data_IF_248210359450
#
_entry.id   IF_248210359450
#
_cell.length_a   1.000
_cell.length_b   1.000
_cell.length_c   1.000
_cell.angle_alpha   90.00
_cell.angle_beta   90.00
_cell.angle_gamma   90.00
#
_symmetry.space_group_name_H-M   'P 1'
#
loop_
_entity.id
_entity.type
_entity.pdbx_description
1 polymer ?
#
# COMPACT_ATOMS: atom_id res chain seq x y z
N UNK A 1 -18.41 2.62 7.85
CA UNK A 1 -17.64 2.30 7.39
C UNK A 1 -16.19 2.95 7.40
N UNK A 2 -16.31 4.50 7.36
CA UNK A 2 -14.96 5.74 7.42
C UNK A 2 -14.21 4.59 8.59
N UNK A 3 -15.43 5.26 10.04
CA UNK A 3 -14.53 4.79 11.16
C UNK A 3 -13.98 3.44 11.11
N UNK A 4 -14.60 2.58 10.66
CA UNK A 4 -13.91 0.86 10.74
C UNK A 4 -12.65 0.74 9.68
N UNK A 5 -12.73 1.65 8.89
CA UNK A 5 -11.70 1.46 7.99
C UNK A 5 -10.73 2.22 8.38
N UNK A 6 -10.82 3.53 9.28
CA UNK A 6 -10.05 4.34 9.79
C UNK A 6 -9.05 3.55 10.57
N UNK A 7 -9.89 2.71 11.68
CA UNK A 7 -9.02 1.69 13.01
C UNK A 7 -8.24 0.81 12.10
N UNK A 8 -8.27 0.13 11.06
CA UNK A 8 -7.83 -0.77 10.58
C UNK A 8 -6.58 0.23 10.03
N UNK A 9 -6.76 1.28 8.92
CA UNK A 9 -5.52 1.68 8.48
C UNK A 9 -4.43 1.92 9.62
N UNK A 10 -4.84 2.84 10.53
CA UNK A 10 -4.17 3.24 11.58
C UNK A 10 -3.49 1.92 12.12
N UNK A 11 -3.65 0.72 12.68
CA UNK A 11 -3.34 -0.44 12.84
C UNK A 11 -1.88 -1.05 11.77
N UNK A 12 -2.40 -0.51 10.70
CA UNK A 12 -1.54 -1.26 9.23
C UNK A 12 -0.37 -0.20 9.61
N UNK A 13 -0.74 0.92 9.47
CA UNK A 13 0.18 2.34 9.76
C UNK A 13 0.93 2.47 10.68
N UNK A 14 0.72 1.83 12.40
CA UNK A 14 1.81 1.65 13.14
C UNK A 14 2.14 -0.04 12.87
N UNK A 15 2.12 -0.52 12.55
CA UNK A 15 2.96 -1.60 11.89
C UNK A 15 4.05 -1.69 10.97
N UNK A 16 3.77 -0.61 10.23
CA UNK A 16 4.60 -0.13 8.79
C UNK A 16 4.35 -0.95 7.68
N UNK A 17 2.97 -1.75 7.55
CA UNK A 17 2.18 -2.69 6.70
C UNK A 17 2.72 -1.80 5.22
N UNK A 18 2.67 -2.76 4.31
CA UNK A 18 3.36 -2.64 2.59
C UNK A 18 1.38 -2.88 2.36
N UNK A 19 1.11 -4.08 2.72
CA UNK A 19 -0.27 -3.91 2.24
C UNK A 19 -1.29 -4.68 3.23
N UNK A 20 -2.72 -4.39 2.64
CA UNK A 20 -3.81 -5.13 3.99
C UNK A 20 -4.37 -6.16 2.75
N UNK A 21 -4.10 -7.33 3.45
CA UNK A 21 -5.27 -8.10 2.90
C UNK A 21 -6.66 -8.25 3.03
N UNK A 22 -8.00 -8.11 2.38
CA UNK A 22 -9.13 -9.15 2.52
C UNK A 22 -9.64 -10.52 1.61
N UNK A 23 -9.75 -11.77 2.68
CA UNK A 23 -9.92 -12.58 1.56
C UNK A 23 -11.08 -13.23 2.47
N UNK A 24 -12.00 -13.75 1.51
CA UNK A 24 -13.45 -13.99 1.67
C UNK A 24 -12.83 -15.35 2.51
N UNK A 25 -13.37 -16.09 3.20
CA UNK A 25 -14.04 -17.22 3.38
C UNK A 25 -15.40 -17.71 3.75
N UNK A 26 -15.65 -18.81 4.19
CA UNK A 26 -17.10 -19.18 4.48
C UNK A 26 -17.89 -18.27 5.11
N UNK A 27 -17.32 -17.91 6.51
CA UNK A 27 -18.67 -17.58 6.86
C UNK A 27 -17.97 -15.98 7.58
N UNK A 28 -16.46 -15.25 7.11
CA UNK A 28 -15.60 -14.62 7.62
C UNK A 28 -14.97 -13.80 6.69
N UNK A 29 -14.50 -12.55 6.45
CA UNK A 29 -13.22 -12.25 5.80
C UNK A 29 -12.41 -12.27 6.57
N UNK A 30 -10.90 -12.66 6.08
CA UNK A 30 -9.80 -12.95 6.65
C UNK A 30 -9.18 -11.48 6.42
N UNK A 31 -8.22 -10.51 7.56
CA UNK A 31 -7.88 -9.60 7.43
C UNK A 31 -6.04 -10.24 7.85
N UNK A 32 -5.49 -9.22 7.01
CA UNK A 32 -4.02 -9.34 7.22
C UNK A 32 -3.01 -8.67 6.64
N UNK A 33 -1.90 -8.23 7.24
CA UNK A 33 -0.77 -7.34 7.23
C UNK A 33 0.19 -7.85 6.18
N UNK A 34 0.89 -7.20 5.31
CA UNK A 34 2.27 -7.56 5.17
C UNK A 34 3.13 -6.79 5.93
N UNK A 35 4.10 -6.92 6.81
CA UNK A 35 5.01 -5.89 7.74
C UNK A 35 6.49 -6.24 6.87
N UNK A 36 7.18 -5.26 7.37
CA UNK A 36 8.77 -5.70 7.23
C UNK A 36 9.64 -7.05 7.81
N UNK A 37 8.60 -7.56 9.00
CA UNK A 37 8.42 -8.64 9.97
C UNK A 37 8.03 -10.06 9.17
N UNK A 38 7.08 -9.76 8.09
CA UNK A 38 6.18 -10.83 7.05
C UNK A 38 4.68 -10.47 7.51
N UNK A 39 4.10 -11.49 7.39
CA UNK A 39 2.29 -11.62 7.18
C UNK A 39 1.82 -11.36 8.57
N UNK A 40 1.33 -10.65 9.18
CA UNK A 40 0.61 -10.90 10.59
C UNK A 40 -1.00 -10.88 10.09
N UNK A 41 -1.63 -11.83 10.74
CA UNK A 41 -2.78 -11.96 11.01
C UNK A 41 -3.63 -10.97 11.75
N UNK A 42 -4.77 -10.55 11.09
CA UNK A 42 -5.52 -9.42 11.97
C UNK A 42 -7.18 -10.54 12.38
N UNK A 43 -7.60 -9.57 13.77
CA UNK A 43 -9.11 -10.36 13.78
C UNK A 43 -10.10 -10.28 12.56
N UNK A 44 -10.57 -11.31 12.14
CA UNK A 44 -11.10 -11.39 10.78
C UNK A 44 -12.53 -10.43 11.15
N UNK A 45 -13.24 -10.26 10.30
CA UNK A 45 -14.43 -9.29 9.84
C UNK A 45 -15.58 -10.83 9.86
N UNK A 46 -16.96 -10.47 10.21
CA UNK A 46 -18.25 -10.73 10.11
C UNK A 46 -18.00 -10.76 8.77
N UNK A 47 -18.88 -11.94 7.94
CA UNK A 47 -18.98 -11.40 6.37
C UNK A 47 -19.67 -10.55 6.00
N UNK A 48 -20.45 -10.13 6.26
CA UNK A 48 -21.57 -9.08 6.07
C UNK A 48 -20.76 -7.54 6.40
N UNK A 49 -20.36 -7.50 7.07
CA UNK A 49 -19.32 -6.77 7.85
C UNK A 49 -18.21 -5.97 6.55
N UNK A 50 -17.67 -7.38 6.38
CA UNK A 50 -16.08 -6.98 5.92
C UNK A 50 -16.83 -7.07 3.96
N UNK A 51 -17.62 -7.59 3.83
CA UNK A 51 -18.35 -6.87 1.93
C UNK A 51 -18.76 -5.64 2.67
N UNK A 52 -19.92 -5.25 2.69
CA UNK A 52 -19.88 -3.77 3.39
C UNK A 52 -18.57 -2.88 3.31
N UNK A 53 -17.47 -3.27 4.09
CA UNK A 53 -16.22 -2.53 3.94
C UNK A 53 -15.46 -2.61 2.74
N UNK A 54 -15.71 -3.91 1.39
CA UNK A 54 -15.30 -3.56 0.64
C UNK A 54 -15.41 -2.75 -0.69
N UNK A 55 -17.13 -2.98 -0.49
CA UNK A 55 -18.20 -2.12 -1.04
C UNK A 55 -17.60 -0.56 -1.22
N UNK A 56 -17.70 0.18 0.52
CA UNK A 56 -16.89 0.88 0.58
C UNK A 56 -15.48 1.34 0.04
N UNK A 57 -14.59 0.52 -0.24
CA UNK A 57 -13.40 1.00 -0.72
C UNK A 57 -13.30 0.93 -1.91
N UNK A 58 -14.25 0.27 -2.34
CA UNK A 58 -14.65 0.61 -4.12
C UNK A 58 -15.07 1.78 -4.59
N UNK A 59 -16.07 1.97 -3.62
CA UNK A 59 -16.46 3.28 -4.10
C UNK A 59 -15.67 4.57 -3.71
N UNK A 60 -14.95 4.53 -2.74
CA UNK A 60 -13.51 5.24 -2.21
C UNK A 60 -12.42 5.16 -3.11
N UNK A 61 -12.03 3.93 -3.91
CA UNK A 61 -11.06 3.87 -5.14
C UNK A 61 -11.82 4.10 -6.93
N UNK A 62 -13.06 4.42 -6.80
CA UNK A 62 -13.91 4.54 -7.99
C UNK A 62 -13.88 3.58 -9.21
N UNK A 63 -13.77 1.97 -7.96
CA UNK A 63 -13.98 1.25 -9.10
C UNK A 63 -15.33 0.46 -8.85
N UNK A 64 -15.97 0.18 -10.00
CA UNK A 64 -17.21 -0.55 -10.30
C UNK A 64 -18.32 -1.68 -9.23
N UNK A 65 -18.80 -1.31 -8.47
CA UNK A 65 -19.79 -1.59 -7.23
C UNK A 65 -20.16 -2.79 -7.60
N UNK A 66 -20.94 -2.70 -9.53
CA UNK A 66 -21.30 -3.80 -9.66
C UNK A 66 -20.75 -5.28 -10.52
N UNK A 67 -19.77 -4.59 -10.22
CA UNK A 67 -18.63 -6.15 -11.45
C UNK A 67 -17.79 -6.68 -9.89
N UNK A 68 -18.13 -7.23 -9.72
CA UNK A 68 -17.39 -8.62 -8.48
C UNK A 68 -16.47 -9.79 -9.06
N UNK A 69 -16.55 -9.98 -10.34
CA UNK A 69 -15.79 -10.95 -10.96
C UNK A 69 -14.68 -10.71 -11.35
N UNK A 70 -14.11 -9.88 -12.43
CA UNK A 70 -13.40 -9.52 -12.79
C UNK A 70 -12.02 -8.50 -11.83
N UNK A 71 -10.78 -8.48 -12.45
CA UNK A 71 -9.81 -7.59 -11.52
C UNK A 71 -9.95 -6.34 -11.43
N UNK A 72 -9.98 -5.93 -10.70
CA UNK A 72 -10.38 -4.41 -10.71
C UNK A 72 -9.01 -3.75 -10.30
N UNK A 73 -8.40 -2.17 -10.55
CA UNK A 73 -7.36 -1.82 -9.74
C UNK A 73 -7.94 -0.39 -9.94
N UNK A 74 -7.60 0.54 -8.52
CA UNK A 74 -8.22 2.37 -8.26
C UNK A 74 -7.11 2.39 -7.32
N UNK A 75 -7.22 3.70 -6.85
CA UNK A 75 -6.36 4.47 -6.11
C UNK A 75 -7.67 5.38 -5.69
N UNK A 76 -6.70 5.51 -4.29
CA UNK A 76 -7.28 6.40 -2.90
C UNK A 76 -6.59 6.83 -2.41
N UNK A 77 -6.40 8.58 -1.96
CA UNK A 77 -5.61 9.33 -1.55
C UNK A 77 -6.17 9.55 -0.23
N UNK A 78 -6.27 8.97 0.74
CA UNK A 78 -6.62 9.27 2.04
C UNK A 78 -5.56 9.81 3.05
N UNK A 79 -6.75 10.92 3.68
CA UNK A 79 -5.73 12.00 4.92
C UNK A 79 -5.92 11.19 6.46
N UNK A 80 -4.78 10.86 6.24
CA UNK A 80 -4.43 10.25 7.28
C UNK A 80 -3.52 11.30 8.55
N UNK A 81 -4.41 11.09 9.57
CA UNK A 81 -3.91 12.57 10.59
C UNK A 81 -3.53 14.22 9.43
N UNK A 82 -2.44 14.35 9.86
CA UNK A 82 -2.26 15.30 8.85
C UNK A 82 -1.01 15.43 7.90
N UNK A 83 -1.05 13.90 7.01
CA UNK A 83 -0.55 13.22 6.18
C UNK A 83 -2.08 12.67 5.06
N UNK A 84 -1.13 12.92 3.46
CA UNK A 84 -1.82 11.86 2.83
C UNK A 84 -1.23 10.75 2.74
N UNK A 85 -1.90 9.31 2.64
CA UNK A 85 -1.28 8.39 2.32
C UNK A 85 -2.19 7.93 0.80
N UNK A 86 -1.43 7.24 0.17
CA UNK A 86 -1.77 7.37 -1.30
C UNK A 86 -1.92 5.79 -1.18
N UNK A 87 -3.27 5.13 -1.34
CA UNK A 87 -3.86 3.54 -1.39
C UNK A 87 -3.85 3.44 -2.94
N UNK A 88 -3.17 1.98 -3.30
CA UNK A 88 -3.68 1.59 -4.07
C UNK A 88 -4.26 0.34 -3.91
N UNK A 89 -5.73 0.29 -4.76
CA UNK A 89 -6.91 -0.58 -4.32
C UNK A 89 -6.62 -1.60 -4.95
N UNK A 90 -6.51 -3.02 -4.88
CA UNK A 90 -6.96 -3.99 -5.88
C UNK A 90 -7.89 -5.45 -5.30
N UNK A 91 -8.78 -5.32 -6.52
CA UNK A 91 -10.09 -6.88 -6.19
C UNK A 91 -9.80 -7.70 -7.10
N UNK A 92 -10.43 -8.71 -6.75
CA UNK A 92 -10.46 -10.18 -7.65
C UNK A 92 -11.47 -11.20 -7.27
N UNK A 93 -12.70 -11.61 -7.86
CA UNK A 93 -13.40 -12.24 -7.97
C UNK A 93 -12.56 -13.65 -7.92
N UNK A 94 -13.33 -14.61 -7.53
CA UNK A 94 -13.19 -16.29 -7.69
C UNK A 94 -14.68 -16.62 -8.44
N UNK A 95 -14.80 -17.55 -8.58
CA UNK A 95 -16.20 -18.21 -9.70
C UNK A 95 -17.01 -17.90 -8.61
N UNK A 96 -16.84 -17.84 -7.14
CA UNK A 96 -18.39 -18.07 -6.51
C UNK A 96 -18.81 -16.53 -6.16
N UNK A 97 -18.16 -15.34 -7.05
CA UNK A 97 -18.33 -13.88 -6.83
C UNK A 97 -17.96 -13.37 -4.66
N UNK A 98 -17.25 -14.36 -4.21
CA UNK A 98 -16.48 -14.10 -3.20
C UNK A 98 -14.70 -13.24 -3.27
N UNK A 99 -14.99 -12.02 -3.80
CA UNK A 99 -14.38 -10.55 -3.56
C UNK A 99 -13.26 -10.46 -2.50
N UNK A 100 -11.95 -10.87 -3.42
CA UNK A 100 -10.35 -10.55 -2.72
C UNK A 100 -10.23 -9.21 -3.02
N UNK A 101 -9.79 -8.96 -1.90
CA UNK A 101 -8.87 -7.06 -1.86
C UNK A 101 -7.78 -7.20 -1.45
N UNK A 102 -7.00 -6.23 -1.82
CA UNK A 102 -5.71 -5.50 -1.65
C UNK A 102 -5.62 -4.12 -1.66
N UNK A 103 -5.35 -3.85 -0.23
CA UNK A 103 -4.67 -2.37 -0.48
C UNK A 103 -3.42 -1.94 0.20
N UNK A 104 -2.63 -1.61 -1.09
CA UNK A 104 -1.20 -1.47 -1.00
C UNK A 104 -1.26 0.16 -0.28
N UNK A 105 -0.20 0.13 0.83
CA UNK A 105 -0.07 1.72 1.51
C UNK A 105 1.48 2.04 0.42
N UNK A 106 1.12 3.21 0.29
CA UNK A 106 2.25 3.83 -0.55
C UNK A 106 2.55 4.92 0.44
N UNK A 107 3.49 5.28 1.07
CA UNK A 107 3.91 6.25 2.15
C UNK A 107 4.68 6.97 1.61
N UNK A 108 4.38 8.55 2.08
CA UNK A 108 5.36 9.97 1.47
C UNK A 108 6.25 9.49 2.10
N UNK A 109 7.46 9.75 1.09
CA UNK A 109 8.87 9.85 1.13
C UNK A 109 9.77 10.41 2.25
N UNK A 110 8.91 11.38 2.60
CA UNK A 110 9.22 11.74 4.10
C UNK A 110 9.42 11.23 5.02
N UNK A 111 8.39 9.90 5.42
CA UNK A 111 8.34 9.40 5.91
C UNK A 111 9.50 7.95 6.07
N UNK A 112 9.77 7.43 4.96
CA UNK A 112 10.85 6.69 4.17
C UNK A 112 12.25 7.21 4.15
N UNK A 113 12.41 8.11 4.23
CA UNK A 113 14.15 8.82 3.48
C UNK A 113 14.81 9.02 4.67
N UNK A 114 14.38 9.00 6.08
CA UNK A 114 15.24 9.29 7.19
C UNK A 114 17.04 8.48 7.32
N UNK A 115 16.55 7.15 6.54
CA UNK A 115 17.48 6.02 6.56
C UNK A 115 18.44 6.42 5.22
N UNK A 116 17.96 7.01 4.19
CA UNK A 116 19.01 7.43 2.87
C UNK A 116 19.45 8.88 3.00
N UNK A 117 18.88 9.72 3.95
CA UNK A 117 19.48 10.78 4.63
C UNK A 117 21.10 10.85 5.04
N UNK A 118 21.02 9.50 5.93
CA UNK A 118 22.25 9.18 6.31
C UNK A 118 23.42 8.27 5.64
N UNK A 119 23.06 7.68 4.45
CA UNK A 119 23.41 6.85 3.69
C UNK A 119 24.48 7.41 3.02
N UNK A 120 25.94 7.33 3.69
CA UNK A 120 27.16 7.59 2.49
C UNK A 120 26.92 7.69 1.43
N UNK A 121 26.63 6.25 0.25
CA UNK A 121 26.73 5.69 -0.79
C UNK A 121 25.87 5.94 -1.38
N UNK A 122 24.69 6.64 -0.69
CA UNK A 122 23.16 7.56 -1.48
C UNK A 122 24.06 8.69 -1.52
N UNK A 123 24.29 9.68 -0.86
CA UNK A 123 24.89 10.88 -0.70
C UNK A 123 26.16 11.23 -1.59
N UNK A 124 27.33 10.14 -2.09
CA UNK A 124 27.80 10.21 -2.54
C UNK A 124 27.59 10.30 -4.27
N UNK A 125 26.76 9.27 -4.49
CA UNK A 125 26.17 8.79 -5.57
C UNK A 125 25.25 9.67 -6.35
N UNK A 126 24.56 10.96 -4.96
CA UNK A 126 23.92 11.90 -5.65
C UNK A 126 24.51 13.21 -5.98
N UNK A 127 25.99 13.22 -5.25
CA UNK A 127 26.46 14.14 -5.97
C UNK A 127 27.14 14.11 -7.26
N UNK A 128 27.19 12.98 -7.27
CA UNK A 128 28.17 12.35 -8.99
C UNK A 128 27.21 12.54 -10.02
N UNK A 129 25.69 12.23 -9.76
CA UNK A 129 24.79 12.89 -10.54
C UNK A 129 24.66 14.22 -11.11
N UNK A 130 24.95 15.25 -9.93
CA UNK A 130 24.62 16.96 -10.28
C UNK A 130 25.72 17.02 -11.60
N UNK A 131 26.87 16.65 -11.40
CA UNK A 131 27.81 16.38 -12.52
C UNK A 131 28.13 15.76 -13.66
N UNK A 132 27.45 14.49 -13.70
CA UNK A 132 27.19 14.04 -15.20
C UNK A 132 25.60 13.39 -15.52
N UNK A 133 26.02 13.82 -16.93
CA UNK A 133 24.72 13.45 -17.91
C UNK A 133 25.19 12.09 -18.47
N UNK A 134 23.72 11.38 -18.33
CA UNK A 134 24.02 9.60 -18.55
C UNK A 134 22.82 8.53 -18.00
N UNK A 135 22.59 7.73 -18.59
CA UNK A 135 22.11 6.91 -18.24
C UNK A 135 22.09 6.33 -16.85
N UNK A 136 21.83 6.75 -15.68
CA UNK A 136 21.87 5.58 -14.73
C UNK A 136 20.89 4.62 -14.13
N UNK A 137 21.42 3.46 -13.73
CA UNK A 137 20.49 2.48 -13.57
C UNK A 137 20.59 1.37 -11.78
N UNK A 138 19.17 1.72 -11.40
CA UNK A 138 19.50 1.07 -10.17
C UNK A 138 18.58 -0.07 -10.09
N UNK A 139 19.14 -1.09 -9.66
CA UNK A 139 18.95 -2.75 -10.18
C UNK A 139 18.70 -3.42 -8.43
N UNK A 140 17.48 -4.30 -8.73
CA UNK A 140 17.20 -5.16 -7.00
C UNK A 140 16.10 -6.03 -7.13
N UNK A 141 16.12 -6.86 -6.07
CA UNK A 141 14.37 -7.07 -6.22
C UNK A 141 13.33 -6.63 -5.76
N UNK A 142 12.42 -7.25 -5.59
CA UNK A 142 11.42 -6.62 -5.30
C UNK A 142 11.31 -5.88 -3.66
N UNK A 143 11.05 -4.53 -3.16
CA UNK A 143 11.09 -4.27 -2.28
C UNK A 143 12.11 -3.75 -1.50
N UNK A 144 13.29 -3.81 -2.83
CA UNK A 144 14.58 -3.51 -2.09
C UNK A 144 14.59 -2.10 -2.00
N UNK A 145 13.57 -1.37 -2.18
CA UNK A 145 13.94 0.50 -1.59
C UNK A 145 14.42 1.10 -3.23
N UNK A 146 14.53 0.20 -4.60
CA UNK A 146 14.59 0.86 -5.52
C UNK A 146 13.83 2.68 -6.14
N UNK A 147 12.40 2.15 -5.98
CA UNK A 147 11.69 3.70 -6.34
C UNK A 147 11.76 4.83 -5.17
N UNK A 148 11.97 4.43 -3.80
CA UNK A 148 12.36 5.20 -2.84
C UNK A 148 13.63 5.63 -2.60
N UNK A 149 14.55 5.29 -3.13
CA UNK A 149 16.17 5.68 -3.38
C UNK A 149 16.26 6.16 -4.92
N UNK A 150 15.56 6.34 -5.78
CA UNK A 150 15.15 6.97 -7.15
C UNK A 150 14.60 8.28 -6.66
N UNK A 151 13.67 7.79 -6.02
CA UNK A 151 12.75 9.22 -5.93
C UNK A 151 13.78 10.64 -4.35
N UNK A 152 14.03 9.63 -4.08
CA UNK A 152 14.92 10.56 -2.97
C UNK A 152 16.08 10.97 -3.60
N UNK A 153 16.68 10.33 -4.48
CA UNK A 153 17.61 11.12 -5.45
C UNK A 153 17.19 12.32 -6.14
N UNK A 154 16.29 11.86 -7.01
CA UNK A 154 15.37 13.03 -7.87
C UNK A 154 15.09 14.35 -7.05
N UNK A 155 14.59 14.01 -5.60
CA UNK A 155 14.09 15.34 -4.79
C UNK A 155 15.21 16.35 -4.03
N UNK A 156 16.33 15.34 -4.01
CA UNK A 156 17.95 15.91 -3.62
C UNK A 156 18.87 16.47 -4.25
N UNK A 157 18.77 15.81 -4.78
CA UNK A 157 19.91 15.92 -6.10
C UNK A 157 19.77 16.68 -7.39
#
# INVERSE_FOLDING_TARGET
MLELFSKLITKAVKQVASDIYFRPQAQEIMVGFLTPNGYVTQPSLRLEIGQALIRFLKYEAHLDLAENRRPQAGQWTYTYQVHHLHLRISTVGDFMLAETMVIRIIYPLVQIAGPLQHNTAVQIFGKRMRHSTGLWVIGGAMGAGKSTSLAYLIQHF
#
